data_IF_791445264922
#
_entry.id   IF_791445264922
#
_cell.length_a   1.000
_cell.length_b   1.000
_cell.length_c   1.000
_cell.angle_alpha   90.00
_cell.angle_beta   90.00
_cell.angle_gamma   90.00
#
_symmetry.space_group_name_H-M   'P 1'
#
loop_
_entity.id
_entity.type
_entity.pdbx_description
1 polymer ?
#
# COMPACT_ATOMS: atom_id res chain seq x y z
N UNK A 1 33.65 15.46 28.51
CA UNK A 1 32.07 14.89 27.84
C UNK A 1 32.71 14.13 27.44
N UNK A 2 31.52 13.04 28.00
CA UNK A 2 30.98 11.26 27.39
C UNK A 2 29.30 11.79 27.65
N UNK A 3 29.36 11.04 26.64
CA UNK A 3 27.92 10.98 26.10
C UNK A 3 27.60 9.61 26.52
N UNK A 4 26.54 9.47 27.69
CA UNK A 4 25.82 8.11 28.11
C UNK A 4 25.11 7.99 27.04
N UNK A 5 24.99 7.11 26.03
CA UNK A 5 24.20 6.48 25.41
C UNK A 5 22.86 5.50 25.98
N UNK A 6 21.77 6.49 26.26
CA UNK A 6 20.65 5.29 27.25
C UNK A 6 19.93 4.33 25.34
N UNK A 7 19.94 3.33 25.87
CA UNK A 7 19.76 2.24 25.34
C UNK A 7 18.48 2.32 25.88
N UNK A 8 17.37 2.35 25.98
CA UNK A 8 16.11 1.91 26.88
C UNK A 8 15.62 0.95 26.05
N UNK A 9 16.05 -0.27 26.84
CA UNK A 9 15.37 -1.78 26.94
C UNK A 9 13.78 -1.45 27.33
N UNK A 10 13.26 -2.00 26.12
CA UNK A 10 11.78 -2.27 26.69
C UNK A 10 11.41 -3.35 26.96
N UNK A 11 11.38 -3.44 28.12
CA UNK A 11 11.02 -4.79 28.85
C UNK A 11 9.79 -5.04 28.81
N UNK A 12 9.83 -5.81 27.79
CA UNK A 12 8.21 -6.71 27.36
C UNK A 12 7.82 -7.29 28.93
N UNK A 13 7.30 -6.92 29.80
CA UNK A 13 6.57 -7.88 30.78
C UNK A 13 5.53 -7.92 30.37
N UNK A 14 5.50 -9.37 29.50
CA UNK A 14 4.00 -10.08 29.05
C UNK A 14 3.97 -11.35 30.66
N UNK A 15 2.38 -10.77 30.98
CA UNK A 15 2.51 -11.40 32.66
C UNK A 15 1.25 -12.20 31.87
N UNK A 16 1.14 -13.95 31.81
CA UNK A 16 0.59 -14.42 31.77
C UNK A 16 -0.65 -14.49 32.17
N UNK A 17 -1.82 -13.74 31.69
CA UNK A 17 -3.09 -14.24 32.41
C UNK A 17 -3.65 -14.95 31.37
N UNK A 18 -3.91 -16.58 32.04
CA UNK A 18 -4.99 -16.97 31.07
C UNK A 18 -6.10 -16.69 31.15
N UNK A 19 -7.14 -15.96 30.17
CA UNK A 19 -8.21 -15.89 30.27
C UNK A 19 -9.21 -16.09 29.04
N UNK A 20 -9.75 -17.60 29.18
CA UNK A 20 -10.70 -18.12 28.53
C UNK A 20 -11.58 -17.03 28.21
N UNK A 21 -11.72 -17.32 26.59
CA UNK A 21 -12.86 -16.26 26.05
C UNK A 21 -14.39 -16.63 25.94
N UNK A 22 -15.19 -16.23 27.37
CA UNK A 22 -16.16 -16.19 27.10
C UNK A 22 -16.67 -15.62 27.17
N UNK A 23 -17.75 -15.72 25.64
CA UNK A 23 -18.45 -14.58 24.77
C UNK A 23 -19.76 -13.80 25.56
N UNK A 24 -19.24 -12.97 26.39
CA UNK A 24 -20.62 -11.93 26.28
C UNK A 24 -21.11 -11.16 25.76
N UNK A 25 -22.07 -10.80 25.61
CA UNK A 25 -22.60 -9.77 25.05
C UNK A 25 -22.51 -8.34 25.65
N UNK A 26 -21.19 -7.89 25.31
CA UNK A 26 -21.03 -6.81 25.82
C UNK A 26 -22.44 -5.08 25.64
N UNK A 27 -22.17 -4.42 26.33
CA UNK A 27 -23.07 -3.78 26.48
C UNK A 27 -22.82 -2.42 25.87
N UNK A 28 -23.51 -1.89 25.06
CA UNK A 28 -23.48 -0.22 24.18
C UNK A 28 -21.88 0.50 24.23
N UNK A 29 -21.45 0.66 25.58
CA UNK A 29 -20.10 1.31 26.11
C UNK A 29 -18.92 0.53 24.87
N UNK A 30 -18.96 -0.44 24.60
CA UNK A 30 -17.83 -1.47 24.79
C UNK A 30 -17.29 -0.90 22.78
N UNK A 31 -18.04 0.19 22.13
CA UNK A 31 -17.11 0.49 21.50
C UNK A 31 -15.94 1.33 21.13
N UNK A 32 -15.82 2.57 22.20
CA UNK A 32 -14.59 3.15 22.52
C UNK A 32 -13.31 2.43 22.89
N UNK A 33 -14.03 1.09 23.67
CA UNK A 33 -12.76 0.43 24.77
C UNK A 33 -12.55 -0.64 23.35
N UNK A 34 -13.00 -1.04 22.91
CA UNK A 34 -12.27 -2.12 21.75
C UNK A 34 -11.31 -1.20 20.56
N UNK A 35 -12.09 -0.02 20.13
CA UNK A 35 -11.12 0.84 19.74
C UNK A 35 -9.65 1.67 19.84
N UNK A 36 -9.96 2.07 21.22
CA UNK A 36 -8.73 2.51 22.12
C UNK A 36 -8.10 1.06 22.29
N UNK A 37 -8.43 0.01 22.36
CA UNK A 37 -7.72 -1.49 22.59
C UNK A 37 -7.08 -1.75 20.94
N UNK A 38 -7.80 -1.51 20.26
CA UNK A 38 -6.90 -2.08 18.99
C UNK A 38 -5.86 -0.89 18.43
N UNK A 39 -6.02 0.06 18.98
CA UNK A 39 -5.16 1.98 18.64
C UNK A 39 -4.38 1.82 19.75
N UNK A 40 -4.27 1.45 20.45
CA UNK A 40 -2.55 1.25 21.62
C UNK A 40 -2.23 0.15 22.08
N UNK A 41 -2.96 -0.37 21.06
CA UNK A 41 -2.52 -2.33 21.51
C UNK A 41 -2.27 -2.49 23.86
N UNK A 42 -3.63 -1.46 24.13
CA UNK A 42 -3.45 -1.71 25.59
C UNK A 42 -4.91 -2.51 25.93
N UNK A 43 -4.99 -3.87 26.67
CA UNK A 43 -6.55 -4.95 27.06
C UNK A 43 -6.83 -3.96 27.59
N UNK A 44 -8.40 -3.99 27.37
CA UNK A 44 -10.03 -3.66 27.76
C UNK A 44 -10.16 -3.34 28.72
N UNK A 45 -9.98 -4.48 29.64
CA UNK A 45 -9.59 -4.62 31.07
C UNK A 45 -8.99 -3.45 31.88
N UNK A 46 -7.37 -3.22 31.14
CA UNK A 46 -6.91 -2.10 31.64
C UNK A 46 -7.56 -0.80 31.54
N UNK A 47 -7.80 -0.87 30.06
CA UNK A 47 -8.42 0.38 30.11
C UNK A 47 -10.08 1.13 30.57
N UNK A 48 -10.58 -0.56 31.53
CA UNK A 48 -11.72 -0.11 31.73
C UNK A 48 -11.52 0.28 33.45
N UNK A 49 -10.46 -0.63 33.72
CA UNK A 49 -9.79 -0.14 35.16
C UNK A 49 -9.10 1.00 35.39
N UNK A 50 -8.83 1.72 34.60
CA UNK A 50 -8.08 3.35 34.51
C UNK A 50 -8.93 4.69 34.74
N UNK A 51 -10.41 4.11 33.94
CA UNK A 51 -11.82 4.71 33.68
C UNK A 51 -12.40 4.19 35.22
N UNK A 52 -12.50 3.52 36.12
CA UNK A 52 -13.72 2.84 36.97
C UNK A 52 -13.03 3.34 38.56
N UNK A 53 -11.22 2.82 38.25
CA UNK A 53 -10.50 3.54 39.22
C UNK A 53 -10.17 4.77 39.02
N UNK A 54 -9.55 5.33 38.32
CA UNK A 54 -9.43 6.40 37.78
C UNK A 54 -10.19 7.99 37.90
N UNK A 55 -11.43 7.48 37.80
CA UNK A 55 -12.34 8.43 37.42
C UNK A 55 -12.31 8.95 35.81
N UNK A 56 -11.67 8.39 34.93
CA UNK A 56 -11.40 9.24 33.87
C UNK A 56 -12.11 9.52 33.02
N UNK A 57 -12.46 9.89 31.93
CA UNK A 57 -13.31 10.14 31.07
C UNK A 57 -12.55 9.08 29.90
N UNK A 58 -13.19 8.83 28.83
CA UNK A 58 -12.59 7.94 27.48
C UNK A 58 -11.68 9.16 26.79
N UNK A 59 -11.94 10.28 26.79
CA UNK A 59 -11.10 11.56 25.92
C UNK A 59 -9.74 11.84 26.87
N UNK A 60 -9.64 11.63 28.60
CA UNK A 60 -8.65 11.67 28.98
C UNK A 60 -7.81 10.19 29.40
N UNK A 61 -9.03 9.17 29.14
CA UNK A 61 -8.15 7.63 29.04
C UNK A 61 -7.09 7.94 27.72
N UNK A 62 -7.74 7.92 26.72
CA UNK A 62 -7.16 8.47 25.21
C UNK A 62 -5.75 9.43 25.19
N UNK A 63 -5.67 10.46 26.20
CA UNK A 63 -5.07 11.62 26.29
C UNK A 63 -3.78 10.98 27.45
N UNK A 64 -4.21 10.37 28.19
CA UNK A 64 -3.42 9.45 28.99
C UNK A 64 -2.65 8.05 28.25
N UNK A 65 -3.00 7.42 27.53
CA UNK A 65 -2.28 7.09 26.16
C UNK A 65 -0.94 7.61 25.67
N UNK A 66 -1.87 8.46 25.15
CA UNK A 66 -0.95 9.32 24.18
C UNK A 66 0.32 10.09 24.71
N UNK A 67 -0.11 10.44 26.39
CA UNK A 67 1.08 10.65 27.30
C UNK A 67 2.32 10.07 27.21
N UNK A 68 1.48 8.73 27.84
CA UNK A 68 2.83 7.06 28.25
C UNK A 68 3.39 6.98 27.09
N UNK A 69 3.08 7.16 25.94
CA UNK A 69 3.54 6.61 24.20
C UNK A 69 4.72 7.96 24.36
N UNK A 70 4.27 9.08 24.85
CA UNK A 70 5.38 10.46 24.58
C UNK A 70 6.49 10.33 25.31
N UNK A 71 5.69 10.54 26.47
CA UNK A 71 6.87 10.52 28.02
C UNK A 71 7.74 9.30 27.81
N UNK A 72 7.36 7.97 27.62
CA UNK A 72 7.81 6.66 28.47
C UNK A 72 7.09 6.66 29.40
N UNK A 73 6.56 7.35 30.16
CA UNK A 73 5.98 7.15 31.46
C UNK A 73 5.00 5.97 31.41
N UNK A 74 5.12 4.92 32.60
CA UNK A 74 3.89 3.70 32.78
C UNK A 74 2.27 4.60 32.64
N UNK A 75 1.27 4.11 32.45
CA UNK A 75 -0.23 4.63 32.22
C UNK A 75 -0.41 4.46 33.67
N UNK A 76 -0.51 3.63 34.29
CA UNK A 76 -0.57 3.61 36.06
C UNK A 76 0.05 5.11 36.51
N UNK A 77 1.83 5.42 36.80
CA UNK A 77 1.71 6.78 36.66
C UNK A 77 1.26 7.87 36.44
N UNK A 78 1.14 8.22 34.96
CA UNK A 78 -0.04 9.20 34.54
C UNK A 78 -0.87 8.94 34.99
N UNK A 79 -2.11 8.40 35.60
CA UNK A 79 -3.40 7.98 35.88
C UNK A 79 -2.90 8.78 37.48
N UNK A 80 -1.56 7.90 38.01
CA UNK A 80 -1.57 8.40 39.02
C UNK A 80 -1.61 10.12 39.92
N UNK A 81 -0.58 10.61 38.96
CA UNK A 81 -0.12 12.17 38.91
C UNK A 81 -1.47 12.62 38.54
N UNK A 82 -2.80 12.40 37.60
CA UNK A 82 -3.82 12.89 37.50
C UNK A 82 -4.88 12.83 38.74
N UNK A 83 -4.79 11.68 39.75
CA UNK A 83 -5.76 11.30 40.75
C UNK A 83 -5.17 12.54 41.69
N UNK A 84 -3.63 12.56 41.79
CA UNK A 84 -3.29 13.58 42.20
C UNK A 84 -3.14 15.26 42.22
N UNK A 85 -4.22 15.70 41.38
CA UNK A 85 -4.53 16.66 40.80
C UNK A 85 -3.58 17.48 39.87
N UNK A 86 -2.62 16.54 39.40
CA UNK A 86 -1.78 16.87 38.29
C UNK A 86 -2.36 17.27 37.15
N UNK A 87 -2.54 17.83 36.06
CA UNK A 87 -3.15 18.15 34.82
C UNK A 87 -2.61 17.57 33.70
N UNK A 88 -2.78 17.47 32.78
CA UNK A 88 -2.20 16.35 31.61
C UNK A 88 -1.34 17.46 30.92
N UNK A 89 -1.62 18.89 30.94
CA UNK A 89 -0.68 19.77 30.17
C UNK A 89 0.53 20.30 31.37
N UNK A 90 0.35 20.02 32.57
CA UNK A 90 1.78 19.71 33.91
C UNK A 90 2.84 18.46 33.24
N UNK A 91 1.74 17.47 33.64
CA UNK A 91 2.46 16.11 33.00
C UNK A 91 3.27 16.55 31.60
N UNK A 92 2.71 16.79 30.38
CA UNK A 92 3.25 17.47 29.39
C UNK A 92 4.40 18.19 29.82
N UNK A 93 4.65 19.47 30.00
CA UNK A 93 5.33 20.61 30.83
C UNK A 93 6.53 19.73 30.73
N UNK A 94 6.07 18.84 32.09
CA UNK A 94 7.64 18.78 32.86
C UNK A 94 8.48 17.23 31.79
N UNK A 95 7.57 17.13 31.05
CA UNK A 95 8.66 16.26 30.05
C UNK A 95 9.17 17.05 29.08
N UNK A 96 8.86 18.31 28.33
CA UNK A 96 9.29 19.33 27.56
C UNK A 96 8.43 19.02 26.71
N UNK A 97 6.99 18.45 26.47
CA UNK A 97 6.06 18.70 25.32
C UNK A 97 4.99 19.48 25.57
N UNK A 98 4.45 20.00 24.41
CA UNK A 98 3.51 20.68 24.04
C UNK A 98 1.80 19.77 24.73
N UNK A 99 1.64 20.01 25.28
CA UNK A 99 -0.03 18.74 25.07
C UNK A 99 -0.62 18.70 23.80
N UNK A 100 -0.82 20.34 23.31
CA UNK A 100 -1.76 20.45 21.98
C UNK A 100 -1.29 20.28 20.78
N UNK A 101 0.01 20.31 20.70
CA UNK A 101 0.89 19.65 19.52
C UNK A 101 1.27 17.85 18.82
N UNK A 102 1.47 17.61 20.64
CA UNK A 102 0.95 16.05 20.53
C UNK A 102 -0.31 15.44 20.28
N UNK A 103 -1.47 15.69 20.56
CA UNK A 103 -2.21 15.58 20.55
C UNK A 103 -2.82 15.69 19.11
N UNK A 104 -2.71 17.34 18.81
CA UNK A 104 -2.66 17.15 16.98
C UNK A 104 -2.03 16.53 16.10
N UNK A 105 -0.73 16.16 16.52
CA UNK A 105 -0.03 15.03 15.86
C UNK A 105 -0.64 14.09 15.88
N UNK A 106 -0.97 13.57 17.16
CA UNK A 106 -1.72 12.29 16.97
C UNK A 106 -2.91 12.24 16.29
N UNK A 107 -3.95 12.98 16.41
CA UNK A 107 -5.01 12.91 15.14
C UNK A 107 -4.82 13.32 13.52
N UNK A 108 -3.54 13.57 13.44
CA UNK A 108 -3.14 13.85 11.99
C UNK A 108 -2.69 12.46 11.45
N UNK A 109 -2.12 11.64 12.55
CA UNK A 109 -1.55 10.27 11.68
C UNK A 109 -2.52 9.71 12.28
N UNK A 110 -3.30 9.79 13.28
CA UNK A 110 -4.94 8.43 13.11
C UNK A 110 -5.78 8.91 11.73
N UNK A 111 -5.73 10.07 11.49
CA UNK A 111 -6.49 10.26 10.12
C UNK A 111 -6.03 9.87 9.00
N UNK A 112 -4.67 9.87 8.72
CA UNK A 112 -3.98 9.16 7.53
C UNK A 112 -3.99 7.83 7.99
N UNK A 113 -4.08 7.32 8.86
CA UNK A 113 -3.84 5.41 8.68
C UNK A 113 -5.16 5.24 8.60
N UNK A 114 -6.37 6.01 8.72
CA UNK A 114 -7.73 6.15 8.27
C UNK A 114 -8.21 6.01 7.01
N UNK A 115 -7.18 7.16 5.68
CA UNK A 115 -7.39 7.43 4.80
C UNK A 115 -6.76 6.04 4.02
N UNK A 116 -6.04 5.57 4.15
CA UNK A 116 -4.70 4.56 3.79
C UNK A 116 -5.76 2.80 3.45
N UNK A 117 -6.38 2.58 4.17
CA UNK A 117 -7.27 1.31 3.57
C UNK A 117 -8.37 2.39 1.91
N UNK A 118 -8.75 3.26 2.61
CA UNK A 118 -9.76 3.64 1.46
C UNK A 118 -8.47 3.88 0.46
N UNK A 119 -7.49 4.42 0.02
CA UNK A 119 -6.84 4.67 -0.72
C UNK A 119 -5.98 2.91 -1.33
N UNK A 120 -5.94 2.29 -0.57
CA UNK A 120 -5.85 0.75 -1.21
C UNK A 120 -7.22 0.60 -1.89
N UNK A 121 -8.31 0.48 -1.20
CA UNK A 121 -9.33 -0.27 -2.09
C UNK A 121 -9.43 0.85 -3.50
N UNK A 122 -9.01 2.56 -3.14
CA UNK A 122 -9.22 2.93 -4.64
C UNK A 122 -8.40 2.21 -5.59
N UNK A 123 -7.11 2.07 -4.92
CA UNK A 123 -6.54 1.02 -5.94
C UNK A 123 -7.09 -0.23 -6.56
N UNK A 124 -7.83 -0.79 -5.60
CA UNK A 124 -8.18 -2.15 -6.12
C UNK A 124 -9.53 -2.28 -7.23
N UNK A 125 -9.71 -0.70 -7.51
CA UNK A 125 -10.54 0.07 -8.32
C UNK A 125 -9.80 0.57 -9.44
N UNK A 126 -8.85 0.86 -9.41
CA UNK A 126 -8.30 1.39 -10.89
C UNK A 126 -8.94 0.13 -11.87
N UNK A 127 -9.30 0.99 -12.83
CA UNK A 127 -10.09 0.57 -14.14
C UNK A 127 -8.80 -0.27 -15.00
N UNK A 128 -9.54 -1.82 -15.26
CA UNK A 128 -8.50 -2.70 -15.97
C UNK A 128 -7.87 -1.93 -16.95
N UNK A 129 -8.37 -1.33 -17.31
CA UNK A 129 -7.45 -0.75 -18.51
C UNK A 129 -6.05 0.44 -18.42
N UNK A 130 -6.26 1.13 -17.33
CA UNK A 130 -4.83 1.57 -16.78
C UNK A 130 -3.71 0.58 -16.13
N UNK A 131 -4.47 -0.63 -15.78
CA UNK A 131 -3.42 -0.82 -15.15
C UNK A 131 -2.80 -2.14 -16.22
N UNK A 132 -3.73 -2.98 -17.26
CA UNK A 132 -3.13 -3.36 -18.08
C UNK A 132 -2.01 -2.58 -19.04
N UNK A 133 -2.11 -1.21 -18.99
CA UNK A 133 -1.19 -0.68 -19.62
C UNK A 133 0.08 -0.38 -18.89
N UNK A 134 0.01 -0.22 -17.58
CA UNK A 134 1.22 -0.05 -17.12
C UNK A 134 2.08 -1.17 -17.02
N UNK A 135 1.33 -2.42 -17.05
CA UNK A 135 1.66 -3.93 -17.18
C UNK A 135 2.66 -4.22 -18.51
N UNK A 136 2.20 -3.54 -19.59
CA UNK A 136 2.29 -3.52 -21.08
C UNK A 136 3.76 -2.67 -20.83
N UNK A 137 3.55 -1.05 -20.64
CA UNK A 137 4.44 -0.45 -20.53
C UNK A 137 5.94 -1.19 -19.78
N UNK A 138 5.60 -1.94 -18.52
CA UNK A 138 6.32 -2.06 -17.57
C UNK A 138 7.45 -3.44 -18.28
N UNK A 139 7.24 -4.46 -18.75
CA UNK A 139 7.20 -5.08 -19.59
C UNK A 139 7.86 -5.19 -20.68
N UNK A 140 7.23 -4.35 -21.40
CA UNK A 140 7.51 -4.40 -22.96
C UNK A 140 6.63 -5.78 -23.74
N UNK A 141 5.56 -5.74 -22.96
CA UNK A 141 4.70 -6.71 -23.42
C UNK A 141 3.17 -6.22 -23.89
N UNK A 142 2.64 -6.92 -25.15
CA UNK A 142 1.39 -6.37 -25.69
C UNK A 142 0.08 -6.58 -24.86
N UNK A 143 -0.34 -5.31 -24.55
CA UNK A 143 -1.49 -5.10 -23.66
C UNK A 143 -2.92 -6.62 -24.11
N UNK A 144 -2.66 -6.90 -25.25
CA UNK A 144 -3.90 -8.48 -25.61
C UNK A 144 -3.18 -9.31 -24.64
N UNK A 145 -1.67 -9.91 -24.67
CA UNK A 145 -1.04 -10.83 -23.59
C UNK A 145 -1.54 -10.60 -22.45
N UNK A 146 -1.59 -9.30 -21.48
CA UNK A 146 -1.84 -8.94 -19.93
C UNK A 146 -3.48 -9.45 -20.08
N UNK A 147 -4.28 -8.82 -21.10
CA UNK A 147 -5.81 -9.21 -20.89
C UNK A 147 -6.22 -10.61 -21.77
N UNK A 148 -5.06 -11.43 -22.31
CA UNK A 148 -5.22 -13.17 -22.20
C UNK A 148 -4.91 -13.77 -21.05
N UNK A 149 -3.79 -12.99 -20.35
CA UNK A 149 -3.56 -14.02 -18.73
C UNK A 149 -4.82 -13.46 -17.98
N UNK A 150 -5.00 -12.67 -17.92
CA UNK A 150 -6.39 -11.74 -17.10
C UNK A 150 -8.01 -13.17 -17.13
N UNK A 151 -7.83 -13.15 -18.54
CA UNK A 151 -9.19 -13.73 -19.21
C UNK A 151 -8.89 -15.50 -18.69
N UNK A 152 -7.70 -16.01 -18.44
CA UNK A 152 -7.70 -16.76 -18.11
C UNK A 152 -7.93 -17.38 -16.66
N UNK A 153 -8.24 -16.53 -15.80
CA UNK A 153 -8.07 -15.94 -14.67
C UNK A 153 -6.85 -15.60 -13.56
N UNK A 154 -5.73 -15.17 -14.12
CA UNK A 154 -4.36 -15.06 -13.19
C UNK A 154 -5.14 -13.57 -12.40
N UNK A 155 -4.21 -13.81 -11.07
CA UNK A 155 -4.60 -12.72 -10.82
C UNK A 155 -3.77 -11.64 -10.98
N UNK A 156 -3.46 -10.23 -10.71
CA UNK A 156 -2.97 -9.17 -11.46
C UNK A 156 -1.49 -9.18 -10.85
N UNK A 157 -1.09 -9.99 -9.79
CA UNK A 157 0.72 -10.37 -9.31
C UNK A 157 1.24 -11.40 -9.89
N UNK A 158 -0.44 -12.20 -10.22
CA UNK A 158 0.27 -13.52 -11.19
C UNK A 158 0.84 -12.64 -12.44
N UNK A 159 0.01 -12.26 -13.20
CA UNK A 159 0.10 -11.54 -14.44
C UNK A 159 1.43 -11.04 -14.53
N UNK A 160 2.05 -9.85 -13.10
CA UNK A 160 3.21 -9.03 -13.30
C UNK A 160 3.97 -10.00 -13.35
N UNK A 161 4.57 -11.32 -12.33
CA UNK A 161 5.31 -11.88 -12.38
C UNK A 161 5.28 -12.66 -13.66
N UNK A 162 4.67 -13.40 -14.29
CA UNK A 162 4.82 -13.99 -15.89
C UNK A 162 5.07 -12.91 -16.63
N UNK A 163 4.77 -12.35 -16.64
CA UNK A 163 5.65 -10.98 -17.86
C UNK A 163 7.06 -10.83 -17.42
N UNK A 164 7.43 -10.23 -16.16
CA UNK A 164 9.09 -10.44 -15.32
C UNK A 164 9.49 -11.52 -15.53
N UNK A 165 8.99 -12.76 -15.49
CA UNK A 165 9.83 -13.34 -16.04
C UNK A 165 10.26 -14.02 -17.21
N UNK A 166 8.89 -14.09 -18.53
CA UNK A 166 9.46 -14.00 -20.04
C UNK A 166 9.92 -12.89 -20.23
N UNK A 167 10.06 -11.33 -19.62
CA UNK A 167 10.95 -10.54 -20.39
C UNK A 167 12.38 -10.66 -19.95
N UNK A 168 12.65 -11.21 -18.25
CA UNK A 168 14.08 -11.45 -17.75
C UNK A 168 15.00 -12.39 -18.49
N UNK A 169 14.22 -13.68 -19.01
CA UNK A 169 14.28 -14.93 -20.00
C UNK A 169 14.43 -14.83 -21.02
N UNK A 170 13.95 -13.95 -21.55
CA UNK A 170 13.36 -13.61 -23.32
C UNK A 170 12.42 -14.78 -23.93
N UNK A 171 11.88 -15.38 -23.13
CA UNK A 171 10.84 -16.41 -23.54
C UNK A 171 9.40 -16.18 -23.52
N UNK A 172 8.79 -16.56 -24.31
CA UNK A 172 7.61 -16.31 -24.61
C UNK A 172 6.30 -16.25 -23.16
N UNK A 173 5.87 -15.70 -23.04
CA UNK A 173 5.04 -15.56 -21.85
C UNK A 173 3.96 -16.58 -21.66
N UNK A 174 3.47 -17.37 -22.81
CA UNK A 174 2.50 -18.40 -23.31
C UNK A 174 3.71 -19.81 -22.70
N UNK A 175 5.17 -20.08 -22.83
CA UNK A 175 5.60 -20.79 -22.07
C UNK A 175 5.85 -21.09 -20.75
N UNK A 176 6.22 -19.93 -20.26
CA UNK A 176 5.94 -19.07 -18.44
C UNK A 176 4.58 -19.66 -17.89
N UNK A 177 3.73 -19.28 -18.75
CA UNK A 177 2.22 -19.87 -17.94
C UNK A 177 2.07 -21.35 -18.41
N UNK A 178 2.63 -22.15 -19.49
CA UNK A 178 2.55 -23.48 -18.97
C UNK A 178 3.07 -23.90 -18.32
N UNK A 179 4.23 -23.74 -17.95
CA UNK A 179 4.56 -24.73 -16.87
C UNK A 179 3.94 -24.09 -15.62
N UNK A 180 3.55 -22.77 -15.48
CA UNK A 180 2.45 -22.22 -14.25
C UNK A 180 1.20 -23.30 -14.07
N UNK A 181 1.14 -23.94 -15.21
CA UNK A 181 -0.45 -24.45 -15.22
C UNK A 181 -0.26 -26.08 -15.16
N UNK A 182 1.18 -26.54 -15.59
CA UNK A 182 1.42 -27.52 -14.54
C UNK A 182 1.76 -27.99 -13.19
N UNK A 183 1.48 -26.69 -12.54
CA UNK A 183 1.56 -26.80 -10.76
C UNK A 183 3.31 -26.45 -10.01
N UNK A 184 3.58 -25.79 -11.34
CA UNK A 184 5.28 -25.40 -10.61
C UNK A 184 5.34 -24.06 -9.55
N UNK A 185 5.79 -24.35 -8.96
CA UNK A 185 6.06 -22.75 -8.32
C UNK A 185 6.44 -21.93 -9.02
N UNK A 186 6.51 -20.52 -9.20
CA UNK A 186 7.05 -19.39 -9.45
C UNK A 186 8.56 -19.61 -9.69
N UNK A 187 9.26 -19.27 -8.74
CA UNK A 187 10.43 -20.14 -8.29
C UNK A 187 11.27 -20.87 -9.11
N UNK A 188 10.61 -22.11 -9.16
CA UNK A 188 11.21 -23.01 -10.08
C UNK A 188 10.64 -22.62 -11.62
N UNK A 189 9.76 -21.96 -11.95
CA UNK A 189 9.35 -21.77 -13.28
C UNK A 189 10.38 -20.77 -14.07
N UNK A 190 11.00 -19.87 -12.82
CA UNK A 190 12.17 -18.94 -13.63
C UNK A 190 12.99 -20.03 -13.31
N UNK A 191 13.56 -20.78 -12.58
CA UNK A 191 14.83 -21.64 -12.69
C UNK A 191 14.53 -22.71 -14.09
N UNK A 192 13.56 -23.22 -13.99
CA UNK A 192 13.17 -23.92 -15.70
C UNK A 192 13.48 -23.10 -16.70
N UNK A 193 13.47 -21.80 -16.82
CA UNK A 193 13.76 -20.99 -17.99
C UNK A 193 14.95 -19.94 -18.22
N UNK A 194 16.01 -20.34 -17.00
CA UNK A 194 17.13 -19.41 -16.95
C UNK A 194 18.23 -20.53 -16.87
N UNK A 195 18.26 -21.59 -17.39
CA UNK A 195 18.63 -22.58 -17.55
C UNK A 195 19.43 -22.44 -19.30
N UNK A 196 20.62 -22.89 -19.63
CA UNK A 196 21.54 -21.95 -20.88
C UNK A 196 20.45 -21.81 -22.05
N UNK A 197 20.59 -20.65 -22.60
CA UNK A 197 19.25 -20.41 -23.75
C UNK A 197 20.45 -21.70 -24.64
N UNK A 198 19.32 -22.37 -25.30
CA UNK A 198 19.87 -23.36 -26.27
C UNK A 198 20.50 -22.40 -27.77
N UNK A 199 22.35 -22.91 -27.46
CA UNK A 199 23.11 -22.43 -27.92
C UNK A 199 23.02 -22.38 -29.21
N UNK A 200 21.95 -21.35 -29.88
CA UNK A 200 21.26 -21.02 -31.22
C UNK A 200 20.12 -20.35 -31.47
N UNK A 201 19.78 -20.10 -30.10
CA UNK A 201 18.66 -19.04 -30.16
C UNK A 201 18.71 -17.67 -30.52
N UNK A 202 19.90 -16.86 -30.72
CA UNK A 202 20.58 -15.59 -30.72
C UNK A 202 20.27 -15.69 -32.09
N UNK A 203 19.76 -16.67 -33.21
CA UNK A 203 19.23 -16.53 -34.67
C UNK A 203 17.82 -16.08 -34.99
N UNK A 204 17.00 -16.38 -34.03
CA UNK A 204 15.43 -15.97 -33.98
C UNK A 204 15.19 -14.51 -33.92
N UNK A 205 15.15 -14.07 -35.22
CA UNK A 205 14.44 -12.66 -34.87
C UNK A 205 13.44 -12.68 -34.48
N UNK A 206 13.26 -11.44 -33.87
CA UNK A 206 11.93 -11.10 -32.75
C UNK A 206 10.78 -11.56 -33.71
N UNK A 207 10.29 -12.35 -32.82
CA UNK A 207 8.87 -13.37 -33.45
C UNK A 207 7.92 -12.40 -33.73
N UNK A 208 7.81 -11.30 -33.76
CA UNK A 208 6.58 -9.96 -34.45
C UNK A 208 6.86 -10.19 -36.04
N UNK A 209 8.05 -10.91 -36.75
CA UNK A 209 7.93 -10.86 -38.15
C UNK A 209 7.34 -12.07 -38.67
N UNK A 210 6.90 -13.00 -37.69
CA UNK A 210 6.32 -13.91 -38.59
C UNK A 210 5.35 -14.37 -38.76
N UNK A 211 5.00 -14.60 -40.21
CA UNK A 211 3.49 -14.61 -40.97
C UNK A 211 2.57 -15.29 -40.39
N UNK A 212 3.15 -16.44 -39.98
CA UNK A 212 1.97 -17.66 -39.19
C UNK A 212 0.97 -17.46 -37.60
N UNK A 213 0.95 -16.58 -37.19
CA UNK A 213 -0.23 -16.42 -36.28
C UNK A 213 -0.68 -16.35 -36.78
N UNK A 214 -2.27 -17.08 -36.67
CA UNK A 214 -3.40 -17.43 -36.94
C UNK A 214 -4.26 -15.61 -36.08
N UNK A 215 -3.40 -15.03 -35.51
CA UNK A 215 -3.93 -13.90 -34.72
C UNK A 215 -3.53 -12.77 -35.44
N UNK A 216 -2.89 -12.65 -36.22
CA UNK A 216 -1.78 -11.62 -36.82
C UNK A 216 -3.00 -10.72 -38.10
N UNK A 217 -3.82 -11.36 -38.73
CA UNK A 217 -3.77 -11.13 -40.16
C UNK A 217 -4.43 -9.63 -40.91
N UNK A 218 -5.29 -9.36 -39.91
CA UNK A 218 -6.08 -8.28 -40.47
C UNK A 218 -5.88 -7.06 -39.81
N UNK A 219 -5.61 -6.58 -38.77
CA UNK A 219 -5.44 -5.19 -38.24
C UNK A 219 -3.78 -4.89 -38.06
N UNK A 220 -3.18 -5.61 -37.95
CA UNK A 220 -1.95 -5.02 -37.70
C UNK A 220 -1.11 -4.48 -38.90
N UNK A 221 -1.85 -4.53 -39.98
CA UNK A 221 -1.24 -3.99 -41.31
C UNK A 221 -1.44 -2.52 -41.36
N UNK A 222 -2.05 -2.15 -40.41
CA UNK A 222 -2.48 -0.31 -40.32
C UNK A 222 -2.04 0.26 -39.39
N UNK A 223 -1.40 -0.59 -38.35
CA UNK A 223 -1.00 -0.10 -36.81
C UNK A 223 0.86 0.41 -37.51
N UNK A 224 1.39 -0.77 -37.92
CA UNK A 224 2.75 -0.58 -38.72
C UNK A 224 3.35 0.62 -39.48
N UNK A 225 2.05 0.68 -40.55
CA UNK A 225 2.51 1.61 -41.51
C UNK A 225 2.39 2.90 -40.83
N UNK A 226 1.97 3.48 -39.79
CA UNK A 226 2.54 4.57 -39.10
C UNK A 226 4.01 4.78 -38.10
N UNK A 227 4.96 3.91 -37.87
CA UNK A 227 6.03 3.53 -37.62
C UNK A 227 7.01 3.83 -38.78
N UNK A 228 6.40 3.85 -40.02
CA UNK A 228 7.86 4.42 -41.07
C UNK A 228 7.62 5.97 -41.85
N UNK A 229 6.58 6.09 -41.12
CA UNK A 229 6.31 7.99 -41.39
C UNK A 229 6.53 8.89 -40.42
N UNK A 230 7.28 8.35 -39.82
CA UNK A 230 8.05 9.15 -38.61
C UNK A 230 9.26 9.96 -39.23
N UNK A 231 9.35 10.32 -40.23
CA UNK A 231 10.47 10.79 -41.26
C UNK A 231 9.86 11.72 -41.98
N UNK A 232 8.56 12.06 -41.79
CA UNK A 232 7.91 13.29 -42.79
C UNK A 232 7.01 14.19 -41.64
N UNK A 233 7.33 15.43 -40.91
CA UNK A 233 6.58 16.11 -40.21
C UNK A 233 5.24 16.61 -41.45
N UNK A 234 3.90 16.30 -40.63
CA UNK A 234 2.67 16.76 -41.38
C UNK A 234 2.84 18.41 -41.03
N UNK A 235 3.03 19.34 -41.69
CA UNK A 235 2.93 21.12 -40.98
C UNK A 235 1.91 21.18 -40.65
N UNK A 236 1.58 21.53 -39.45
CA UNK A 236 0.09 21.77 -39.31
C UNK A 236 -0.26 23.32 -39.60
N UNK A 237 -1.30 23.32 -40.27
CA UNK A 237 -2.22 24.96 -40.53
C UNK A 237 -1.35 25.80 -39.51
N UNK A 238 -0.50 26.92 -39.61
CA UNK A 238 -0.88 27.87 -38.55
C UNK A 238 -2.48 27.70 -38.15
N UNK A 239 -2.91 27.93 -36.62
CA UNK A 239 -3.72 28.58 -36.15
C UNK A 239 -4.13 29.95 -36.35
N UNK A 240 -5.14 30.56 -36.78
CA UNK A 240 -5.27 31.75 -37.61
C UNK A 240 -5.70 32.24 -35.85
N UNK A 241 -4.96 33.20 -35.26
CA UNK A 241 -5.25 33.70 -33.64
C UNK A 241 -6.49 34.47 -34.18
N UNK A 242 -7.72 34.05 -33.20
CA UNK A 242 -8.66 34.51 -33.57
C UNK A 242 -8.71 35.87 -32.46
N UNK A 243 -9.30 37.05 -33.09
CA UNK A 243 -9.66 38.36 -31.91
C UNK A 243 -9.84 38.42 -30.77
N UNK A 244 -9.50 39.24 -30.02
CA UNK A 244 -9.41 38.92 -28.67
C UNK A 244 -10.69 40.18 -28.15
N UNK A 245 -12.03 39.51 -27.79
CA UNK A 245 -13.08 40.00 -27.32
C UNK A 245 -13.05 41.17 -25.78
N UNK A 246 -12.50 42.04 -26.22
CA UNK A 246 -12.76 43.22 -25.18
C UNK A 246 -13.81 42.81 -23.68
N UNK A 247 -13.57 42.51 -22.90
CA UNK A 247 -15.01 42.94 -21.80
C UNK A 247 -15.37 44.44 -21.09
N UNK A 248 -16.68 44.24 -21.61
CA UNK A 248 -17.06 45.60 -20.68
C UNK A 248 -17.00 45.74 -19.37
N UNK A 249 -16.28 46.77 -18.77
CA UNK A 249 -15.66 47.27 -17.52
C UNK A 249 -17.43 47.55 -16.99
N UNK A 250 -17.64 47.34 -15.64
CA UNK A 250 -18.56 47.46 -14.78
C UNK A 250 -18.25 47.93 -13.58
#
# INVERSE_FOLDING_TARGET
MAARGYVVAVALAAQALGLGAAGAAYPAGGAQETALSSEFAVPVDQLRELRERGGLSWKEVRTALILSRETGMSLADVAGLRRAGVSFEEIAARHRLELGDVIADYERQRAARRRRPEARQAVRSEPESDRVRQLSLRHGAAEGDVRALRRRGFGWEAVDRALGIAARTGRPVSEVVELKDAGLAWSDVEESLSGEPAEGALEARPMWDSPASPFASQEWSDLNQWRLYRGREPGYPREQVAPEHQRPSR
#
